data_IF_516416524684
#
_entry.id   IF_516416524684
#
_cell.length_a   1.000
_cell.length_b   1.000
_cell.length_c   1.000
_cell.angle_alpha   90.00
_cell.angle_beta   90.00
_cell.angle_gamma   90.00
#
_symmetry.space_group_name_H-M   'P 1'
#
loop_
_entity.id
_entity.type
_entity.pdbx_description
1 polymer ?
#
# COMPACT_ATOMS: atom_id res chain seq x y z
N UNK A 1 -7.12 7.06 -2.68
CA UNK A 1 -7.88 6.06 -2.77
C UNK A 1 -7.72 5.36 -4.61
N UNK A 2 -8.26 4.75 -4.82
CA UNK A 2 -8.31 3.84 -6.06
C UNK A 2 -10.05 4.58 -6.44
N UNK A 3 -9.83 4.53 -7.94
CA UNK A 3 -10.64 5.16 -8.48
C UNK A 3 -10.99 4.53 -9.96
N UNK A 4 -12.36 4.17 -10.68
CA UNK A 4 -13.08 3.41 -11.69
C UNK A 4 -13.91 3.97 -12.26
N UNK A 5 -13.82 4.28 -13.48
CA UNK A 5 -15.17 5.12 -14.65
C UNK A 5 -15.60 4.89 -15.67
N UNK A 6 -16.46 5.16 -16.37
CA UNK A 6 -16.31 4.60 -18.06
C UNK A 6 -16.53 6.42 -18.49
N UNK A 7 -15.68 6.18 -19.64
CA UNK A 7 -15.48 7.91 -20.43
C UNK A 7 -15.72 7.09 -21.64
N UNK A 8 -17.47 8.22 -22.21
CA UNK A 8 -17.97 8.20 -23.37
C UNK A 8 -17.38 9.00 -24.07
N UNK A 9 -16.99 8.80 -25.53
CA UNK A 9 -16.54 9.73 -26.60
C UNK A 9 -18.12 9.74 -27.49
N UNK A 10 -18.42 10.98 -27.16
CA UNK A 10 -20.02 12.09 -28.21
C UNK A 10 -19.35 12.37 -28.97
N UNK A 11 -20.39 12.83 -30.25
CA UNK A 11 -20.18 13.68 -30.72
C UNK A 11 -18.89 14.26 -31.78
N UNK A 12 -17.96 12.94 -32.23
CA UNK A 12 -16.91 13.01 -32.76
C UNK A 12 -16.95 13.87 -34.20
N UNK A 13 -16.40 14.65 -34.46
CA UNK A 13 -16.11 15.20 -35.92
C UNK A 13 -14.80 15.57 -36.18
N UNK A 14 -14.71 14.35 -37.59
CA UNK A 14 -13.32 14.36 -37.92
C UNK A 14 -13.17 15.38 -39.27
N UNK A 15 -12.03 16.05 -38.98
CA UNK A 15 -12.03 16.89 -40.14
C UNK A 15 -13.50 17.79 -40.61
N UNK A 16 -14.55 17.98 -39.72
CA UNK A 16 -15.45 18.95 -40.30
C UNK A 16 -16.29 17.90 -40.54
N UNK A 17 -16.18 16.96 -40.10
CA UNK A 17 -17.13 15.94 -40.95
C UNK A 17 -16.94 14.91 -42.47
N UNK A 18 -15.81 15.50 -42.44
CA UNK A 18 -15.30 14.53 -44.36
C UNK A 18 -15.22 13.41 -43.75
N UNK A 19 -14.41 12.86 -42.11
CA UNK A 19 -14.13 11.43 -42.56
C UNK A 19 -16.01 10.87 -40.90
N UNK A 20 -16.21 10.14 -41.44
CA UNK A 20 -17.10 9.33 -40.45
C UNK A 20 -16.35 8.72 -39.15
N UNK A 21 -16.45 9.15 -38.23
CA UNK A 21 -16.15 8.51 -36.49
C UNK A 21 -17.53 8.32 -36.14
N UNK A 22 -17.04 7.38 -35.44
CA UNK A 22 -18.21 6.45 -34.19
C UNK A 22 -17.58 6.96 -32.77
N UNK A 23 -18.33 7.15 -32.03
CA UNK A 23 -18.04 7.35 -30.48
C UNK A 23 -17.75 5.81 -29.91
N UNK A 24 -16.95 5.80 -28.75
CA UNK A 24 -17.07 4.61 -28.12
C UNK A 24 -16.90 4.90 -27.08
N UNK A 25 -17.10 3.82 -26.06
CA UNK A 25 -16.63 4.06 -24.33
C UNK A 25 -15.50 2.77 -23.93
N UNK A 26 -14.45 3.45 -23.02
CA UNK A 26 -13.63 3.53 -22.71
C UNK A 26 -13.86 3.37 -20.99
N UNK A 27 -12.79 1.98 -20.15
CA UNK A 27 -12.63 2.24 -18.88
C UNK A 27 -11.52 3.19 -18.27
N UNK A 28 -11.17 3.83 -17.74
CA UNK A 28 -10.37 4.86 -17.24
C UNK A 28 -10.31 4.41 -15.79
N UNK A 29 -9.05 3.61 -14.86
CA UNK A 29 -8.76 3.64 -13.67
C UNK A 29 -7.56 3.84 -12.77
N UNK A 30 -7.61 4.37 -11.81
CA UNK A 30 -6.38 4.85 -10.73
C UNK A 30 -6.17 3.95 -9.77
N UNK A 31 -5.67 2.99 -9.70
CA UNK A 31 -6.03 1.89 -8.18
C UNK A 31 -4.87 1.03 -7.73
N UNK A 32 -4.62 0.99 -6.50
CA UNK A 32 -3.31 0.72 -6.28
C UNK A 32 -3.91 -1.51 -6.14
N UNK A 33 -2.69 -1.85 -6.47
CA UNK A 33 -3.17 -3.37 -6.87
C UNK A 33 -2.93 -3.74 -5.34
N UNK A 34 -4.32 -4.90 -5.38
CA UNK A 34 -4.25 -5.50 -3.78
C UNK A 34 -5.14 -4.75 -3.21
N UNK A 35 -5.11 -3.52 -3.56
CA UNK A 35 -6.43 -2.91 -2.73
C UNK A 35 -7.98 -2.69 -3.86
N UNK A 36 -8.58 -3.82 -2.91
CA UNK A 36 -9.87 -4.11 -3.32
C UNK A 36 -11.28 -3.91 -3.22
N UNK A 37 -10.34 -2.91 -1.95
CA UNK A 37 -11.73 -2.21 -1.54
C UNK A 37 -12.22 -0.54 -1.75
N UNK A 38 -10.80 0.15 -2.45
CA UNK A 38 -10.22 1.24 -2.67
C UNK A 38 -10.13 2.03 -1.92
N UNK A 39 -10.48 1.41 -0.51
CA UNK A 39 -9.99 2.71 0.36
C UNK A 39 -8.50 3.56 0.47
N UNK A 40 -7.83 2.76 -0.26
CA UNK A 40 -6.07 3.28 -0.36
C UNK A 40 -5.26 3.23 0.80
N UNK A 41 -5.67 1.91 1.55
CA UNK A 41 -5.27 1.52 2.44
C UNK A 41 -4.83 -0.35 2.10
N UNK A 42 -3.85 -1.19 2.47
CA UNK A 42 -4.02 -2.53 2.57
C UNK A 42 -3.87 -3.15 3.95
N UNK A 43 -5.13 -4.29 3.76
CA UNK A 43 -5.81 -4.64 4.82
C UNK A 43 -5.94 -6.39 5.31
N UNK A 44 -6.72 -7.01 6.36
CA UNK A 44 -7.20 -8.03 5.99
C UNK A 44 -8.05 -7.99 5.37
N UNK A 45 -9.40 -6.64 5.11
CA UNK A 45 -10.32 -6.94 4.54
C UNK A 45 -9.86 -7.48 3.01
N UNK A 46 -8.96 -6.31 2.07
CA UNK A 46 -8.96 -6.60 1.05
C UNK A 46 -8.51 -8.13 0.56
N UNK A 47 -7.75 -9.08 1.42
CA UNK A 47 -7.01 -10.45 1.59
C UNK A 47 -8.65 -11.04 1.16
N UNK A 48 -9.34 -10.56 2.45
CA UNK A 48 -11.05 -11.87 2.07
C UNK A 48 -11.99 -11.44 1.00
N UNK A 49 -12.22 -10.04 0.88
CA UNK A 49 -12.66 -10.31 -0.71
C UNK A 49 -12.00 -10.67 -1.68
N UNK A 50 -11.02 -10.80 -1.50
CA UNK A 50 -9.93 -11.43 -2.75
C UNK A 50 -10.34 -12.97 -2.58
N UNK A 51 -10.21 -13.21 -1.51
CA UNK A 51 -10.61 -14.87 -1.27
C UNK A 51 -12.14 -14.66 -1.69
N UNK A 52 -12.72 -14.35 -2.13
CA UNK A 52 -14.57 -14.36 -2.09
C UNK A 52 -14.62 -14.91 -3.60
N UNK A 53 -13.75 -13.50 -4.24
CA UNK A 53 -13.64 -13.36 -5.76
C UNK A 53 -13.20 -14.86 -6.24
N UNK A 54 -11.99 -15.50 -5.97
CA UNK A 54 -11.12 -16.57 -5.68
C UNK A 54 -11.66 -17.55 -6.09
N UNK A 55 -12.85 -17.98 -4.95
CA UNK A 55 -13.78 -19.40 -4.41
C UNK A 55 -15.04 -19.29 -5.08
N UNK A 56 -15.12 -18.33 -5.97
CA UNK A 56 -16.42 -17.70 -6.36
C UNK A 56 -17.78 -16.97 -6.02
N UNK A 57 -17.55 -17.01 -4.48
CA UNK A 57 -18.56 -16.28 -3.93
C UNK A 57 -19.04 -14.63 -3.91
N UNK A 58 -17.73 -14.30 -4.78
CA UNK A 58 -18.66 -12.77 -5.45
C UNK A 58 -17.90 -13.22 -6.76
N UNK A 59 -18.14 -12.10 -7.99
CA UNK A 59 -18.02 -12.23 -9.15
C UNK A 59 -16.83 -11.41 -9.55
N UNK A 60 -16.80 -10.16 -8.04
CA UNK A 60 -15.89 -9.05 -8.76
C UNK A 60 -15.62 -8.48 -7.12
N UNK A 61 -15.15 -7.04 -7.79
CA UNK A 61 -15.29 -5.91 -6.51
C UNK A 61 -15.88 -4.94 -6.17
N UNK A 62 -16.22 -4.72 -5.47
CA UNK A 62 -17.58 -3.26 -5.28
C UNK A 62 -17.42 -1.76 -5.28
N UNK A 63 -16.11 -1.94 -5.05
CA UNK A 63 -15.25 -0.66 -5.81
C UNK A 63 -14.58 -0.42 -6.80
N UNK A 64 -14.51 -1.66 -7.48
CA UNK A 64 -14.12 -1.77 -9.13
C UNK A 64 -15.40 -2.34 -10.03
N UNK A 65 -16.55 -2.61 -9.79
CA UNK A 65 -17.00 -3.14 -10.86
C UNK A 65 -17.40 -3.10 -12.12
N UNK A 66 -16.53 -2.08 -12.65
CA UNK A 66 -16.73 -2.05 -14.44
C UNK A 66 -15.60 -2.16 -15.10
N UNK A 67 -14.33 -3.29 -13.85
CA UNK A 67 -13.15 -3.72 -14.34
C UNK A 67 -13.15 -4.82 -14.10
N UNK A 68 -12.55 -5.99 -14.72
CA UNK A 68 -11.89 -7.38 -14.68
C UNK A 68 -11.00 -7.30 -13.30
N UNK A 69 -11.70 -8.39 -12.31
CA UNK A 69 -10.99 -8.36 -10.83
C UNK A 69 -9.16 -8.46 -10.98
N UNK A 70 -9.11 -9.29 -12.02
CA UNK A 70 -7.33 -9.63 -12.02
C UNK A 70 -6.93 -8.84 -12.25
N UNK A 71 -7.56 -7.71 -12.89
CA UNK A 71 -6.68 -6.09 -12.79
C UNK A 71 -6.50 -5.51 -11.54
N UNK A 72 -7.51 -5.72 -10.47
CA UNK A 72 -7.62 -4.94 -9.39
C UNK A 72 -5.87 -5.72 -8.36
N UNK A 73 -6.00 -7.45 -8.60
CA UNK A 73 -6.36 -8.24 -7.55
C UNK A 73 -5.29 -9.47 -7.76
N UNK A 74 -4.68 -9.87 -8.89
CA UNK A 74 -3.38 -10.56 -9.78
C UNK A 74 -2.30 -9.90 -9.27
N UNK A 75 -1.79 -10.00 -8.15
CA UNK A 75 -0.85 -9.27 -7.42
C UNK A 75 0.48 -10.12 -7.95
N UNK A 76 0.50 -11.56 -8.66
CA UNK A 76 1.45 -12.41 -8.76
C UNK A 76 2.06 -12.08 -10.43
N UNK A 77 0.85 -11.37 -10.71
CA UNK A 77 1.23 -11.15 -12.26
C UNK A 77 1.02 -12.50 -13.54
N UNK A 78 -0.06 -13.90 -13.09
CA UNK A 78 0.37 -15.05 -13.23
C UNK A 78 -1.23 -15.15 -14.37
N UNK A 79 -2.11 -14.00 -14.61
CA UNK A 79 -3.17 -13.88 -15.08
C UNK A 79 -4.18 -14.78 -14.60
N UNK A 80 -4.08 -15.24 -13.34
CA UNK A 80 -5.23 -15.80 -12.49
C UNK A 80 -5.04 -15.42 -11.08
N UNK A 81 -6.65 -15.18 -10.58
CA UNK A 81 -6.84 -15.01 -9.22
C UNK A 81 -6.77 -16.54 -8.61
N UNK A 82 -5.84 -16.25 -7.47
CA UNK A 82 -5.65 -17.57 -6.34
C UNK A 82 -5.43 -17.07 -5.25
N UNK A 83 -5.36 -18.23 -4.47
CA UNK A 83 -5.22 -18.07 -2.79
C UNK A 83 -3.82 -17.51 -2.81
N UNK A 84 -3.07 -17.46 -3.60
CA UNK A 84 -1.65 -17.00 -3.41
C UNK A 84 -1.95 -15.38 -3.04
N UNK A 85 -2.22 -15.16 -4.30
CA UNK A 85 -2.40 -13.57 -4.23
C UNK A 85 -3.18 -12.78 -3.52
N UNK A 86 -3.76 -13.74 -2.32
CA UNK A 86 -4.76 -13.37 -1.28
C UNK A 86 -3.56 -13.49 -0.19
N UNK A 87 -2.81 -14.19 -0.10
CA UNK A 87 -1.78 -14.31 0.99
C UNK A 87 -0.55 -13.61 0.95
N UNK A 88 -0.50 -13.08 -0.42
CA UNK A 88 0.24 -11.71 -0.54
C UNK A 88 -0.02 -10.49 -0.04
N UNK A 89 -1.18 -10.00 0.16
CA UNK A 89 -2.06 -8.93 0.11
C UNK A 89 -2.15 -8.79 1.28
N UNK A 90 -2.59 -10.35 2.65
CA UNK A 90 -2.54 -10.57 3.63
C UNK A 90 -0.77 -9.92 4.29
N UNK A 91 -0.04 -10.59 3.73
CA UNK A 91 1.37 -10.32 4.38
C UNK A 91 1.63 -9.02 4.27
N UNK A 92 1.45 -7.70 2.67
CA UNK A 92 1.36 -6.66 3.05
C UNK A 92 0.80 -5.75 3.70
N UNK A 93 -0.51 -6.11 4.24
CA UNK A 93 -1.69 -5.84 4.88
C UNK A 93 -0.62 -5.43 6.29
N UNK A 94 0.44 -6.22 6.84
CA UNK A 94 0.79 -6.69 7.94
C UNK A 94 1.84 -6.14 7.89
N UNK A 95 2.35 -5.25 7.30
CA UNK A 95 3.69 -4.73 6.50
C UNK A 95 4.87 -5.61 6.55
N UNK A 96 4.57 -6.92 6.62
CA UNK A 96 5.65 -7.25 5.25
C UNK A 96 5.96 -7.38 4.16
N UNK A 97 7.52 -6.84 3.45
CA UNK A 97 7.71 -6.78 2.21
C UNK A 97 7.08 -8.13 1.41
N UNK A 98 6.71 -7.34 0.28
CA UNK A 98 5.86 -7.91 -0.90
C UNK A 98 6.59 -6.98 -2.01
N UNK A 99 7.63 -7.40 -2.78
CA UNK A 99 7.88 -7.07 -4.05
C UNK A 99 6.88 -6.45 -5.37
N UNK A 100 6.42 -7.71 -5.31
CA UNK A 100 5.14 -7.73 -6.42
C UNK A 100 4.46 -6.98 -6.05
N UNK A 101 3.79 -6.33 -4.86
CA UNK A 101 3.39 -5.58 -4.45
C UNK A 101 3.68 -3.94 -3.90
N UNK A 102 3.45 -2.66 -4.67
CA UNK A 102 3.88 -1.48 -4.64
C UNK A 102 3.92 -0.90 -3.50
N UNK A 103 4.71 -0.35 -2.45
CA UNK A 103 4.05 0.81 -1.68
C UNK A 103 3.04 1.78 -2.12
N UNK A 104 1.92 1.96 -1.14
CA UNK A 104 1.32 3.00 -1.43
C UNK A 104 2.23 4.85 -1.20
N UNK A 105 1.52 5.42 -2.05
CA UNK A 105 2.38 6.54 -1.84
C UNK A 105 2.05 7.06 -0.37
N UNK A 106 3.24 8.07 0.20
CA UNK A 106 3.40 8.76 0.88
C UNK A 106 2.50 9.78 0.82
N UNK A 107 1.58 10.27 2.13
CA UNK A 107 1.14 11.15 2.44
C UNK A 107 1.73 12.83 1.64
N UNK A 108 1.11 13.42 1.10
CA UNK A 108 1.84 14.65 0.20
C UNK A 108 2.01 15.50 1.83
N UNK A 109 3.45 16.09 1.55
CA UNK A 109 3.58 16.93 2.99
C UNK A 109 2.48 18.20 3.47
N UNK A 110 1.91 18.22 4.49
CA UNK A 110 1.24 19.55 4.75
C UNK A 110 1.87 20.55 4.54
N UNK A 111 1.63 21.69 3.94
CA UNK A 111 2.37 23.15 3.94
C UNK A 111 1.70 23.48 4.61
N UNK A 112 1.77 23.48 5.92
CA UNK A 112 2.12 25.18 7.04
C UNK A 112 1.96 26.56 6.49
N UNK A 113 1.54 26.51 5.13
CA UNK A 113 1.89 28.06 4.87
C UNK A 113 0.70 28.90 6.00
N UNK A 114 1.58 29.85 7.24
CA UNK A 114 0.79 30.86 8.17
C UNK A 114 0.10 31.66 7.34
N UNK A 115 -1.22 32.09 7.22
CA UNK A 115 -2.08 32.99 6.73
C UNK A 115 -2.01 34.46 7.02
N UNK A 116 -0.57 34.79 6.31
CA UNK A 116 -0.21 35.97 6.35
C UNK A 116 -1.25 36.88 5.69
N UNK A 117 -2.47 37.37 6.58
CA UNK A 117 -3.08 38.63 6.37
C UNK A 117 -2.65 40.11 6.03
N UNK A 118 -2.34 40.66 4.46
CA UNK A 118 -1.50 41.80 4.88
C UNK A 118 -2.29 42.74 5.99
N UNK A 119 -1.08 43.18 6.70
CA UNK A 119 -1.28 43.84 7.78
C UNK A 119 -1.01 45.38 6.61
N UNK A 120 -1.83 46.33 7.52
CA UNK A 120 -1.27 47.96 6.89
C UNK A 120 -0.38 48.86 6.86
N UNK A 121 0.03 49.27 6.33
CA UNK A 121 1.67 50.06 6.08
C UNK A 121 1.68 50.35 7.65
N UNK A 122 2.59 49.80 8.07
CA UNK A 122 3.11 50.53 8.99
C UNK A 122 3.32 49.31 10.54
N UNK A 123 2.71 48.31 10.70
CA UNK A 123 3.66 47.03 11.32
C UNK A 123 4.41 46.40 11.11
N UNK A 124 5.43 46.73 11.72
CA UNK A 124 6.12 45.35 11.23
C UNK A 124 6.06 44.01 11.32
N UNK A 125 6.84 42.60 10.65
CA UNK A 125 6.66 41.51 10.42
C UNK A 125 7.33 41.26 11.94
N UNK A 126 6.85 40.63 12.77
CA UNK A 126 7.33 40.36 14.26
C UNK A 126 7.77 38.89 14.00
N UNK A 127 8.96 38.53 13.22
CA UNK A 127 9.76 37.92 12.98
C UNK A 127 10.31 36.31 14.09
N UNK A 128 9.62 36.92 15.76
CA UNK A 128 9.99 36.23 16.85
C UNK A 128 8.81 35.02 16.76
N UNK A 129 8.14 35.00 16.00
CA UNK A 129 7.06 34.07 15.06
C UNK A 129 7.41 32.83 14.61
N UNK A 130 9.09 33.07 14.09
CA UNK A 130 9.37 31.95 13.19
C UNK A 130 10.40 31.32 14.07
N UNK A 131 10.18 31.78 15.61
CA UNK A 131 11.36 30.69 16.61
C UNK A 131 10.26 29.60 16.95
N UNK A 132 10.79 28.03 16.27
CA UNK A 132 10.83 26.89 16.52
C UNK A 132 9.64 26.04 16.44
N UNK A 133 9.53 24.83 15.95
CA UNK A 133 9.54 23.79 17.02
C UNK A 133 10.88 23.25 16.65
N UNK A 134 12.13 23.02 16.92
CA UNK A 134 12.72 21.74 17.80
C UNK A 134 11.98 20.76 18.37
N UNK A 135 11.57 19.92 17.50
CA UNK A 135 12.01 18.24 17.72
C UNK A 135 10.93 17.62 17.08
N UNK A 136 11.24 16.82 15.58
CA UNK A 136 11.24 15.59 15.50
C UNK A 136 12.47 14.98 15.55
N UNK A 137 12.27 13.67 16.47
CA UNK A 137 12.99 13.32 17.17
C UNK A 137 12.67 11.94 16.06
N UNK A 138 13.75 11.81 15.17
CA UNK A 138 13.84 10.54 14.46
C UNK A 138 15.53 9.87 15.60
N UNK A 139 15.44 8.83 15.60
CA UNK A 139 16.89 7.98 16.18
C UNK A 139 16.35 8.05 17.72
N UNK A 140 16.06 7.18 18.34
CA UNK A 140 16.74 6.12 19.37
C UNK A 140 18.09 5.62 18.82
N UNK A 141 19.25 5.74 18.39
CA UNK A 141 20.35 5.09 18.47
C UNK A 141 20.31 4.29 20.01
N UNK A 142 20.19 3.46 19.82
CA UNK A 142 21.01 2.41 21.40
C UNK A 142 22.37 2.21 20.51
N UNK A 143 23.56 3.06 21.03
CA UNK A 143 24.51 2.53 20.60
C UNK A 143 25.17 1.52 21.56
N UNK A 144 25.69 0.07 20.77
CA UNK A 144 25.69 -1.16 21.77
C UNK A 144 27.33 -0.38 22.65
N UNK A 145 26.93 -0.42 24.05
CA UNK A 145 27.83 -0.37 25.04
C UNK A 145 29.04 -1.88 24.70
N UNK A 146 29.96 -1.72 24.54
CA UNK A 146 31.20 -2.71 24.66
C UNK A 146 31.15 -3.27 26.34
N UNK A 147 31.48 -4.36 26.29
CA UNK A 147 31.52 -5.24 27.62
C UNK A 147 32.81 -4.37 28.24
N UNK A 148 33.04 -4.54 29.53
CA UNK A 148 34.43 -4.75 30.49
C UNK A 148 34.44 -6.77 30.63
N UNK A 149 35.27 -7.23 30.01
CA UNK A 149 36.35 -7.78 30.69
C UNK A 149 35.76 -9.66 31.69
N UNK A 150 35.43 -10.65 30.45
CA UNK A 150 36.11 -11.88 30.88
C UNK A 150 36.20 -12.17 32.44
N UNK A 151 35.51 -12.83 33.09
CA UNK A 151 35.85 -14.35 34.21
C UNK A 151 35.61 -15.57 33.00
N UNK A 152 37.10 -16.79 32.88
CA UNK A 152 37.40 -17.84 32.28
C UNK A 152 36.60 -18.73 32.63
N UNK A 153 36.55 -19.95 32.52
CA UNK A 153 35.80 -21.00 32.28
C UNK A 153 35.58 -22.49 33.05
N UNK A 154 34.42 -22.44 33.27
CA UNK A 154 33.94 -24.14 33.95
C UNK A 154 33.32 -24.96 32.89
N UNK A 155 34.25 -25.74 32.23
CA UNK A 155 34.23 -26.82 31.63
C UNK A 155 33.22 -28.02 31.62
N UNK A 156 32.07 -27.83 30.91
CA UNK A 156 32.16 -29.58 30.29
C UNK A 156 31.16 -30.28 30.62
N UNK A 157 29.89 -30.66 30.43
CA UNK A 157 29.77 -32.26 29.42
C UNK A 157 28.35 -32.26 28.32
N UNK A 158 28.86 -32.61 27.51
CA UNK A 158 28.40 -32.98 26.19
C UNK A 158 27.33 -34.36 26.91
N UNK A 159 25.76 -34.41 26.19
CA UNK A 159 25.29 -35.26 26.47
C UNK A 159 24.23 -35.73 24.71
N UNK A 160 24.63 -36.25 24.05
CA UNK A 160 24.01 -36.52 22.98
C UNK A 160 23.34 -37.92 23.45
N UNK A 161 21.34 -37.70 23.14
CA UNK A 161 20.94 -38.89 22.96
C UNK A 161 19.29 -38.76 22.93
N UNK A 162 18.50 -38.85 21.96
CA UNK A 162 18.15 -39.89 20.72
C UNK A 162 16.49 -39.57 20.26
N UNK A 163 16.77 -39.28 19.06
CA UNK A 163 15.46 -39.19 18.38
C UNK A 163 13.79 -40.17 18.83
N UNK A 164 12.75 -39.18 19.15
CA UNK A 164 11.56 -40.33 18.90
C UNK A 164 11.06 -41.09 17.99
N UNK A 165 10.58 -41.91 18.14
CA UNK A 165 9.93 -42.81 17.02
C UNK A 165 8.21 -42.99 17.31
N UNK A 166 7.72 -42.71 16.66
CA UNK A 166 6.25 -42.92 16.44
C UNK A 166 5.82 -44.32 16.29
N UNK A 167 4.55 -44.94 17.56
CA UNK A 167 3.90 -45.84 17.71
C UNK A 167 2.78 -46.29 16.49
N UNK A 168 3.01 -47.24 15.50
CA UNK A 168 2.13 -47.38 14.78
C UNK A 168 0.45 -47.99 15.64
N UNK A 169 -0.37 -47.85 15.77
CA UNK A 169 -2.05 -48.88 15.73
C UNK A 169 -2.80 -48.20 14.86
#
# INVERSE_FOLDING_TARGET
RGSAQVVSLEAIVLNGGSIAARGDEAVQAALYLGDTNGDGHYSALDASLLARVVIGLDSGFDAYAPLDPRLVADVTGNGRLSALDASYVARKAVGLDQAEIPDLPAPAPVSLVPSISPAAPGEGLDLRAFAMPTALSFVDAALPSDPPAEAAPATVRDSVAEPFVPLEV
#
